data_IF_942302800026
#
_entry.id   IF_942302800026
#
_cell.length_a   1.000
_cell.length_b   1.000
_cell.length_c   1.000
_cell.angle_alpha   90.00
_cell.angle_beta   90.00
_cell.angle_gamma   90.00
#
_symmetry.space_group_name_H-M   'P 1'
#
loop_
_entity.id
_entity.type
_entity.pdbx_description
1 polymer ?
#
# COMPACT_ATOMS: atom_id res chain seq x y z
N UNK A 1 30.61 -4.96 -18.10
CA UNK A 1 29.95 -4.03 -16.79
C UNK A 1 29.25 -4.53 -15.61
N UNK A 2 29.48 -5.51 -15.11
CA UNK A 2 28.78 -5.90 -14.12
C UNK A 2 27.85 -4.59 -13.12
N UNK A 3 27.20 -4.95 -14.04
CA UNK A 3 25.98 -4.22 -12.86
C UNK A 3 25.67 -4.92 -11.73
N UNK A 4 26.79 -4.08 -10.35
CA UNK A 4 26.32 -4.20 -8.93
C UNK A 4 24.99 -3.92 -8.31
N UNK A 5 24.33 -5.55 -7.92
CA UNK A 5 22.79 -5.35 -7.66
C UNK A 5 22.65 -4.24 -6.36
N UNK A 6 21.94 -3.46 -6.30
CA UNK A 6 22.21 -2.21 -5.49
C UNK A 6 21.12 -2.31 -4.34
N UNK A 7 22.14 -2.63 -3.42
CA UNK A 7 21.30 -3.00 -2.14
C UNK A 7 19.91 -2.57 -1.71
N UNK A 8 19.10 -3.24 -1.55
CA UNK A 8 17.21 -2.90 -1.11
C UNK A 8 17.95 -1.83 0.14
N UNK A 9 17.20 -0.49 0.38
CA UNK A 9 16.62 0.17 1.46
C UNK A 9 15.81 -0.22 1.83
N UNK A 10 15.50 0.09 3.22
CA UNK A 10 14.03 0.30 3.62
C UNK A 10 13.29 1.83 3.40
N UNK A 11 12.03 2.22 3.64
CA UNK A 11 11.10 2.97 3.78
C UNK A 11 11.98 4.34 4.46
N UNK A 12 11.95 3.36 5.62
CA UNK A 12 12.58 4.73 6.53
C UNK A 12 13.86 5.13 6.58
N UNK A 13 15.15 4.06 6.34
CA UNK A 13 15.96 4.17 5.93
C UNK A 13 16.64 5.98 4.73
N UNK A 14 15.15 5.43 3.47
CA UNK A 14 15.63 6.21 2.57
C UNK A 14 14.65 7.87 2.81
N UNK A 15 13.68 7.68 3.61
CA UNK A 15 13.14 8.94 4.29
C UNK A 15 13.99 10.02 4.78
N UNK A 16 14.98 9.28 5.77
CA UNK A 16 16.22 9.86 6.83
C UNK A 16 17.21 10.35 5.91
N UNK A 17 17.46 9.77 5.34
CA UNK A 17 18.50 10.29 4.44
C UNK A 17 18.35 11.02 3.71
N UNK A 18 17.28 11.37 3.30
CA UNK A 18 16.69 12.43 1.58
C UNK A 18 16.10 13.50 3.11
N UNK A 19 15.61 13.31 3.86
CA UNK A 19 15.28 14.51 4.72
C UNK A 19 16.85 15.31 5.70
N UNK A 20 17.74 14.72 5.47
CA UNK A 20 19.41 14.80 5.88
C UNK A 20 19.71 15.55 5.19
N UNK A 21 19.71 15.92 3.70
CA UNK A 21 20.26 16.45 2.90
C UNK A 21 19.59 17.98 2.40
N UNK A 22 20.49 18.69 2.91
CA UNK A 22 19.91 19.93 2.74
C UNK A 22 19.35 21.13 1.35
N UNK A 23 20.29 20.09 0.40
CA UNK A 23 19.87 20.97 -1.02
C UNK A 23 19.70 20.32 -2.26
N UNK A 24 18.51 21.19 -2.97
CA UNK A 24 17.32 20.89 -3.56
C UNK A 24 18.18 19.57 -4.62
N UNK A 25 19.09 20.13 -5.23
CA UNK A 25 19.49 19.28 -6.69
C UNK A 25 20.31 17.76 -5.61
N UNK A 26 21.02 18.23 -4.68
CA UNK A 26 21.46 16.59 -4.04
C UNK A 26 20.61 15.87 -4.11
N UNK A 27 19.21 16.23 -3.36
CA UNK A 27 17.97 15.47 -3.16
C UNK A 27 17.90 14.91 -4.36
N UNK A 28 17.67 15.41 -5.28
CA UNK A 28 17.29 15.23 -6.91
C UNK A 28 18.29 14.07 -6.95
N UNK A 29 19.64 14.05 -6.72
CA UNK A 29 20.57 13.48 -7.35
C UNK A 29 20.80 12.21 -6.32
N UNK A 30 20.27 12.50 -4.78
CA UNK A 30 19.75 11.08 -4.22
C UNK A 30 18.58 10.28 -4.71
N UNK A 31 17.82 10.50 -5.51
CA UNK A 31 16.88 9.92 -5.71
C UNK A 31 17.27 9.05 -7.11
N UNK A 32 17.56 9.78 -7.63
CA UNK A 32 18.16 9.34 -9.28
C UNK A 32 19.42 7.91 -8.51
N UNK A 33 20.48 8.60 -7.73
CA UNK A 33 21.10 7.33 -7.51
C UNK A 33 20.69 5.97 -6.60
N UNK A 34 19.78 6.31 -5.39
CA UNK A 34 19.36 4.99 -4.93
C UNK A 34 17.74 4.61 -5.18
N UNK A 35 16.92 4.91 -5.97
CA UNK A 35 15.86 4.71 -6.32
C UNK A 35 15.53 4.35 -7.69
N UNK A 36 15.00 2.65 -7.59
CA UNK A 36 14.79 2.48 -8.82
C UNK A 36 13.01 2.39 -9.19
N UNK A 37 12.70 2.97 -10.15
CA UNK A 37 11.43 2.82 -10.42
C UNK A 37 11.09 0.94 -11.19
N UNK A 38 10.29 0.74 -11.04
CA UNK A 38 9.62 -0.41 -11.83
C UNK A 38 8.68 0.16 -12.69
N UNK A 39 8.71 0.15 -14.19
CA UNK A 39 7.39 0.96 -14.96
C UNK A 39 6.08 0.16 -15.31
N UNK A 40 6.16 -1.44 -15.28
CA UNK A 40 4.91 -1.97 -15.61
C UNK A 40 5.31 -3.30 -14.43
N UNK A 41 3.98 -3.37 -13.90
CA UNK A 41 3.48 -4.68 -13.18
C UNK A 41 2.34 -4.90 -14.31
N UNK A 42 2.81 -6.69 -13.86
CA UNK A 42 1.59 -7.19 -15.12
C UNK A 42 0.27 -7.82 -14.82
N UNK A 43 -0.70 -7.67 -16.05
CA UNK A 43 -2.31 -7.56 -15.15
C UNK A 43 -2.43 -8.97 -14.60
N UNK A 44 -2.09 -10.08 -14.15
CA UNK A 44 -1.70 -10.68 -13.76
C UNK A 44 -1.22 -10.75 -12.06
N UNK A 45 -0.73 -9.96 -11.90
CA UNK A 45 -0.10 -9.62 -10.76
C UNK A 45 -0.63 -8.63 -9.95
N UNK A 46 -1.26 -7.49 -10.45
CA UNK A 46 -2.07 -6.10 -10.30
C UNK A 46 -3.51 -6.70 -9.84
N UNK A 47 -3.81 -7.89 -11.07
CA UNK A 47 -5.33 -8.53 -10.31
C UNK A 47 -5.20 -9.31 -8.82
N UNK A 48 -3.74 -10.19 -8.79
CA UNK A 48 -3.58 -11.09 -7.66
C UNK A 48 -3.51 -9.89 -6.45
N UNK A 49 -2.87 -8.95 -6.50
CA UNK A 49 -2.07 -7.46 -4.79
C UNK A 49 -4.09 -7.11 -5.48
N UNK A 50 -4.90 -6.87 -6.23
CA UNK A 50 -6.16 -6.38 -6.12
C UNK A 50 -6.95 -6.90 -5.21
N UNK A 51 -7.05 -8.54 -5.75
CA UNK A 51 -7.78 -9.40 -4.98
C UNK A 51 -8.02 -9.63 -3.70
N UNK A 52 -6.52 -9.91 -3.23
CA UNK A 52 -5.81 -9.69 -1.84
C UNK A 52 -6.31 -9.01 -0.75
N UNK A 53 -6.22 -7.64 -1.71
CA UNK A 53 -6.08 -6.19 -0.71
C UNK A 53 -7.68 -6.43 -0.54
N UNK A 54 -8.69 -6.56 -1.07
CA UNK A 54 -10.44 -6.26 -0.94
C UNK A 54 -10.40 -7.40 -0.09
N UNK A 55 -9.49 -8.60 -0.19
CA UNK A 55 -10.00 -10.16 1.09
C UNK A 55 -9.53 -9.47 2.10
N UNK A 56 -8.66 -8.66 2.25
CA UNK A 56 -8.38 -8.52 3.28
C UNK A 56 -8.90 -6.96 4.46
N UNK A 57 -9.37 -6.20 3.50
CA UNK A 57 -10.14 -5.09 3.59
C UNK A 57 -11.63 -4.74 3.73
N UNK A 58 -12.61 -5.66 3.30
CA UNK A 58 -13.74 -5.99 2.53
C UNK A 58 -14.28 -6.96 3.35
N UNK A 59 -13.56 -8.20 3.57
CA UNK A 59 -13.98 -9.32 4.59
C UNK A 59 -13.96 -9.51 5.82
N UNK A 60 -15.01 -10.06 7.03
CA UNK A 60 -14.84 -10.11 7.99
C UNK A 60 -14.13 -11.97 8.23
N UNK A 61 -12.98 -12.06 8.60
CA UNK A 61 -12.58 -13.30 8.69
C UNK A 61 -13.40 -14.46 9.47
N UNK A 62 -13.60 -14.10 10.57
CA UNK A 62 -14.66 -14.77 11.51
C UNK A 62 -16.22 -15.51 10.41
N UNK A 63 -16.98 -13.98 10.07
CA UNK A 63 -18.10 -14.52 9.75
C UNK A 63 -18.50 -14.42 7.96
N UNK A 64 -17.02 -14.49 7.20
CA UNK A 64 -17.29 -14.48 5.52
C UNK A 64 -18.18 -12.72 4.71
N UNK A 65 -18.38 -12.41 6.16
CA UNK A 65 -19.19 -11.11 5.65
C UNK A 65 -18.78 -9.84 5.29
N UNK A 66 -19.42 -8.95 4.76
CA UNK A 66 -18.76 -7.85 4.21
C UNK A 66 -18.75 -6.78 5.53
N UNK A 67 -17.23 -6.57 5.18
CA UNK A 67 -16.87 -5.65 6.27
C UNK A 67 -15.55 -4.58 5.97
N UNK A 68 -16.28 -3.30 5.33
CA UNK A 68 -15.43 -2.34 4.85
C UNK A 68 -14.45 -1.39 5.95
N UNK A 69 -13.21 -1.51 5.78
CA UNK A 69 -12.28 -1.02 5.98
C UNK A 69 -11.51 -0.19 5.07
N UNK A 70 -12.34 0.79 4.82
CA UNK A 70 -11.60 2.10 4.11
C UNK A 70 -9.98 2.40 4.30
N UNK A 71 -9.70 3.10 5.65
CA UNK A 71 -8.45 3.17 5.99
C UNK A 71 -7.12 2.32 5.57
N UNK A 72 -7.75 0.93 5.81
CA UNK A 72 -6.46 -0.01 6.01
C UNK A 72 -6.42 -0.21 4.26
N UNK A 73 -7.62 -0.05 3.42
CA UNK A 73 -7.69 -0.39 2.21
C UNK A 73 -6.64 0.90 1.39
N UNK A 74 -7.16 2.28 2.02
CA UNK A 74 -6.27 3.24 1.31
C UNK A 74 -4.59 2.80 1.80
N UNK A 75 -4.29 2.84 2.64
CA UNK A 75 -2.55 2.57 3.35
C UNK A 75 -2.19 0.79 2.89
N UNK A 76 -2.85 0.22 2.84
CA UNK A 76 -2.20 -0.97 1.85
C UNK A 76 -2.57 -0.66 0.74
N UNK A 77 -2.75 -0.11 -0.06
CA UNK A 77 -3.11 0.30 -1.55
C UNK A 77 -1.69 1.02 -1.92
N UNK A 78 -1.61 2.18 -0.72
CA UNK A 78 0.00 2.91 -1.03
C UNK A 78 0.96 2.00 -1.00
N UNK A 79 0.68 0.79 0.51
CA UNK A 79 1.90 0.09 0.47
C UNK A 79 2.31 -0.97 -0.64
N UNK A 80 1.23 -1.24 -1.41
CA UNK A 80 1.48 -1.93 -2.42
C UNK A 80 2.17 -1.51 -3.99
N UNK A 81 1.78 -0.11 -3.74
CA UNK A 81 2.34 0.70 -5.00
C UNK A 81 4.42 0.95 -4.20
N UNK A 82 4.39 0.84 -3.04
CA UNK A 82 5.71 1.38 -2.78
C UNK A 82 6.56 0.11 -3.00
N UNK A 83 5.79 -0.97 -2.42
CA UNK A 83 6.92 -2.74 -2.68
C UNK A 83 6.84 -3.05 -4.15
N UNK A 84 6.18 -2.49 -4.88
CA UNK A 84 5.92 -3.30 -6.60
C UNK A 84 6.19 -2.11 -7.65
N UNK A 85 6.51 -0.89 -7.08
CA UNK A 85 6.68 0.15 -8.35
C UNK A 85 8.28 0.63 -7.73
N UNK A 86 8.72 0.21 -6.60
CA UNK A 86 10.11 0.42 -6.15
C UNK A 86 11.02 -0.45 -5.68
N UNK A 87 12.24 0.08 -5.74
CA UNK A 87 13.04 -1.12 -5.03
C UNK A 87 13.30 -0.64 -3.50
N UNK A 88 12.58 -0.02 -2.64
CA UNK A 88 12.32 0.51 -1.62
C UNK A 88 11.52 -1.13 -0.57
N UNK A 89 12.11 -1.28 0.34
CA UNK A 89 11.60 -2.12 1.31
C UNK A 89 10.59 -1.79 2.31
N UNK A 90 9.74 -2.33 2.79
CA UNK A 90 8.64 -2.11 4.17
C UNK A 90 9.14 -2.43 5.34
N UNK A 91 9.57 -2.42 6.48
CA UNK A 91 9.79 -2.96 7.32
C UNK A 91 8.84 -3.09 8.36
N UNK A 92 7.59 -2.58 8.11
CA UNK A 92 6.60 -2.80 9.45
C UNK A 92 5.57 -3.23 8.91
N UNK A 93 5.05 -4.04 9.72
CA UNK A 93 4.14 -4.89 9.42
C UNK A 93 2.87 -4.10 8.67
N UNK A 94 2.49 -3.10 9.20
CA UNK A 94 0.90 -1.99 9.36
C UNK A 94 1.59 -0.52 8.24
N UNK A 95 2.65 -0.83 8.14
CA UNK A 95 2.96 0.28 7.05
C UNK A 95 2.63 1.80 7.46
N UNK A 96 1.74 1.74 8.40
CA UNK A 96 1.35 3.41 9.21
C UNK A 96 2.70 4.27 8.99
N UNK A 97 3.72 3.90 9.92
CA UNK A 97 4.93 4.40 10.46
C UNK A 97 5.89 5.18 9.09
N UNK A 98 5.97 4.14 8.32
CA UNK A 98 6.52 4.20 6.97
C UNK A 98 5.35 5.03 5.85
N UNK A 99 4.03 5.35 5.78
CA UNK A 99 3.29 6.40 5.38
C UNK A 99 3.75 7.91 5.93
N UNK A 100 3.56 7.29 7.53
CA UNK A 100 4.13 8.75 7.78
C UNK A 100 4.82 9.55 7.57
N UNK A 101 6.24 8.62 7.64
CA UNK A 101 7.78 9.40 7.24
C UNK A 101 7.63 9.39 5.69
N UNK A 102 6.73 8.83 4.45
CA UNK A 102 6.78 9.18 2.95
C UNK A 102 6.05 10.68 3.27
N UNK A 103 4.96 10.84 3.99
CA UNK A 103 3.94 12.07 4.20
C UNK A 103 4.86 13.24 4.87
N UNK A 104 5.83 13.17 5.91
CA UNK A 104 6.75 13.89 6.17
C UNK A 104 7.91 14.31 5.46
N UNK A 105 8.29 13.33 5.19
CA UNK A 105 9.21 14.10 3.66
C UNK A 105 8.84 14.36 2.70
N UNK A 106 7.81 14.45 2.48
CA UNK A 106 7.36 14.89 0.64
C UNK A 106 7.74 13.92 -0.07
N UNK A 107 8.33 12.94 -0.17
CA UNK A 107 8.28 11.87 -0.79
C UNK A 107 7.04 11.25 -1.22
N UNK A 108 6.27 10.40 -0.35
CA UNK A 108 5.06 9.88 -1.14
C UNK A 108 4.77 11.42 -2.26
N UNK A 109 4.74 12.99 -2.31
CA UNK A 109 3.58 13.27 -3.78
C UNK A 109 4.78 13.42 -4.70
N UNK A 110 6.41 13.40 -4.63
CA UNK A 110 7.10 12.59 -5.58
C UNK A 110 6.58 11.37 -6.14
N UNK A 111 6.66 10.10 -5.51
CA UNK A 111 6.12 9.25 -5.69
C UNK A 111 5.32 8.36 -6.33
N UNK A 112 3.60 8.95 -5.87
CA UNK A 112 2.61 8.61 -6.19
C UNK A 112 1.55 9.90 -6.49
N UNK A 113 1.86 11.24 -6.47
CA UNK A 113 1.12 12.34 -6.73
C UNK A 113 1.56 13.17 -7.89
N UNK A 114 2.79 13.44 -8.12
CA UNK A 114 3.20 14.50 -8.97
C UNK A 114 3.13 16.13 -8.08
N UNK A 115 3.35 16.84 -8.91
CA UNK A 115 2.88 18.47 -8.69
C UNK A 115 2.50 19.27 -10.43
N UNK A 116 1.83 20.48 -10.42
CA UNK A 116 1.33 20.68 -11.54
C UNK A 116 2.39 20.94 -12.76
N UNK A 117 3.89 20.63 -12.65
CA UNK A 117 4.70 20.64 -13.49
C UNK A 117 5.28 19.56 -13.76
N UNK A 118 5.19 18.37 -12.78
CA UNK A 118 6.15 17.35 -12.55
C UNK A 118 5.20 16.16 -12.29
N UNK A 119 5.14 14.68 -13.23
CA UNK A 119 4.19 13.54 -13.41
C UNK A 119 5.06 12.87 -11.94
N UNK A 120 4.76 12.24 -11.48
CA UNK A 120 4.90 11.10 -9.69
C UNK A 120 6.00 10.19 -10.82
N UNK A 121 6.83 9.71 -10.02
CA UNK A 121 7.85 8.81 -10.25
C UNK A 121 7.39 7.78 -10.55
N UNK A 122 5.89 6.85 -9.91
CA UNK A 122 5.05 5.83 -10.21
C UNK A 122 4.64 6.18 -11.58
N UNK A 123 4.86 5.44 -12.55
CA UNK A 123 3.90 5.46 -13.77
C UNK A 123 2.38 5.95 -13.44
N UNK A 124 1.90 7.26 -13.66
CA UNK A 124 0.56 7.59 -13.99
C UNK A 124 -0.69 6.72 -14.17
N UNK A 125 -0.60 6.04 -15.24
CA UNK A 125 -0.82 5.48 -16.15
C UNK A 125 -1.31 3.53 -14.99
N UNK A 126 -0.29 3.31 -14.54
CA UNK A 126 -0.43 1.91 -13.50
C UNK A 126 -1.10 2.48 -12.25
N UNK A 127 -0.56 3.98 -11.58
CA UNK A 127 -1.53 3.95 -10.67
C UNK A 127 -2.87 4.32 -11.18
N UNK A 128 -3.60 4.52 -12.03
CA UNK A 128 -4.78 5.31 -12.69
C UNK A 128 -5.65 3.38 -13.12
N UNK A 129 -4.81 2.61 -13.48
CA UNK A 129 -5.24 1.35 -14.02
C UNK A 129 -5.77 0.95 -12.57
N UNK A 130 -4.49 0.32 -11.64
CA UNK A 130 -4.94 -0.26 -10.76
C UNK A 130 -6.23 0.20 -9.78
N UNK A 131 -6.30 1.16 -10.22
CA UNK A 131 -7.49 2.33 -9.13
C UNK A 131 -8.51 1.78 -9.64
N UNK A 132 -8.35 1.98 -11.13
CA UNK A 132 -9.71 1.18 -11.68
C UNK A 132 -10.14 -0.31 -11.84
N UNK A 133 -9.09 -0.68 -11.25
CA UNK A 133 -9.30 -2.29 -11.62
C UNK A 133 -9.61 -2.23 -9.86
N UNK A 134 -9.04 -2.25 -8.69
CA UNK A 134 -9.49 -1.98 -7.98
C UNK A 134 -11.07 -1.28 -7.63
N UNK A 135 -11.36 -0.38 -7.82
CA UNK A 135 -12.95 -0.15 -8.08
C UNK A 135 -14.37 -1.18 -8.38
N UNK A 136 -13.71 -1.57 -10.09
CA UNK A 136 -14.44 -2.46 -10.76
C UNK A 136 -14.59 -3.91 -9.59
N UNK A 137 -13.69 -4.40 -9.10
CA UNK A 137 -13.64 -5.47 -8.40
C UNK A 137 -14.40 -5.39 -7.17
N UNK A 138 -14.17 -4.38 -6.76
CA UNK A 138 -14.99 -3.81 -4.90
C UNK A 138 -16.40 -4.07 -5.27
N UNK A 139 -16.59 -3.21 -6.60
CA UNK A 139 -17.85 -3.52 -7.16
C UNK A 139 -18.60 -5.35 -7.39
N UNK A 140 -17.90 -6.04 -8.00
CA UNK A 140 -17.95 -7.02 -8.20
C UNK A 140 -18.20 -7.55 -6.61
N UNK A 141 -17.17 -7.82 -5.63
CA UNK A 141 -17.53 -8.42 -4.43
C UNK A 141 -18.84 -7.61 -3.60
N UNK A 142 -19.34 -6.62 -3.86
CA UNK A 142 -20.07 -6.26 -3.16
C UNK A 142 -21.94 -7.14 -3.95
N UNK A 143 -21.87 -6.63 -5.67
CA UNK A 143 -22.49 -6.89 -6.24
C UNK A 143 -22.81 -8.48 -6.20
N UNK A 144 -21.79 -9.69 -6.28
CA UNK A 144 -21.75 -11.22 -5.98
C UNK A 144 -22.14 -11.35 -4.26
N UNK A 145 -21.63 -10.73 -3.31
CA UNK A 145 -22.56 -11.09 -2.19
C UNK A 145 -23.56 -10.54 -1.89
N UNK A 146 -24.05 -9.86 -2.39
CA UNK A 146 -25.96 -9.09 -2.03
C UNK A 146 -26.32 -10.03 -3.02
N UNK A 147 -26.13 -10.61 -3.72
CA UNK A 147 -26.84 -11.43 -4.88
C UNK A 147 -26.75 -12.99 -4.67
N UNK A 148 -26.01 -13.42 -3.67
CA UNK A 148 -25.78 -14.72 -3.37
C UNK A 148 -24.79 -15.21 -2.20
N UNK A 149 -25.71 -16.20 -1.07
CA UNK A 149 -25.08 -16.84 -0.13
C UNK A 149 -23.73 -17.85 -0.65
N UNK A 150 -23.16 -17.48 -1.96
CA UNK A 150 -22.96 -18.39 -2.58
C UNK A 150 -20.91 -18.79 -3.34
N UNK A 151 -20.39 -17.75 -2.69
CA UNK A 151 -19.18 -17.14 -2.88
C UNK A 151 -17.74 -17.52 -2.21
N UNK A 152 -18.36 -18.83 -1.13
CA UNK A 152 -16.65 -19.00 -0.04
C UNK A 152 -16.65 -20.15 -0.46
N UNK A 153 -17.45 -20.83 -1.13
CA UNK A 153 -17.02 -22.01 -1.56
C UNK A 153 -16.00 -22.93 -2.73
N UNK A 154 -16.00 -22.49 -3.59
CA UNK A 154 -15.48 -22.48 -4.76
C UNK A 154 -14.35 -21.86 -5.84
N UNK A 155 -14.00 -21.05 -4.21
CA UNK A 155 -12.43 -20.22 -5.23
C UNK A 155 -11.00 -20.58 -4.37
N UNK A 156 -11.11 -21.89 -3.41
CA UNK A 156 -9.94 -21.90 -2.33
C UNK A 156 -9.17 -23.27 -3.41
N UNK A 157 -9.59 -23.95 -3.83
CA UNK A 157 -8.70 -25.08 -4.95
C UNK A 157 -8.15 -24.54 -5.96
N UNK A 158 -8.62 -23.37 -6.79
CA UNK A 158 -7.54 -23.33 -8.01
C UNK A 158 -6.92 -21.83 -7.16
N UNK A 159 -6.20 -21.44 -6.24
CA UNK A 159 -5.42 -20.68 -5.72
C UNK A 159 -4.75 -21.22 -4.63
N UNK A 160 -4.71 -22.16 -4.82
CA UNK A 160 -3.70 -23.78 -4.26
C UNK A 160 -2.78 -23.99 -5.06
N UNK A 161 -2.73 -24.04 -6.15
CA UNK A 161 -1.55 -24.48 -7.05
C UNK A 161 -0.53 -22.92 -7.64
N UNK A 162 -1.19 -21.42 -7.86
CA UNK A 162 -0.72 -20.51 -7.92
C UNK A 162 0.18 -19.84 -6.61
N UNK A 163 -0.62 -19.90 -5.28
CA UNK A 163 -0.12 -19.45 -4.29
C UNK A 163 0.97 -19.40 -3.71
N UNK A 164 2.01 -20.59 -3.54
CA UNK A 164 3.21 -20.64 -3.35
C UNK A 164 4.69 -20.12 -3.73
N UNK A 165 4.08 -18.78 -4.47
CA UNK A 165 5.51 -18.41 -4.89
C UNK A 165 4.95 -16.95 -4.13
N UNK A 166 4.63 -16.35 -3.48
CA UNK A 166 4.68 -14.80 -2.80
C UNK A 166 3.70 -14.16 -2.35
N UNK A 167 3.07 -14.68 -1.82
CA UNK A 167 2.02 -13.58 -0.50
C UNK A 167 1.66 -14.18 0.60
N UNK A 168 2.48 -15.73 1.05
CA UNK A 168 1.89 -16.35 2.19
C UNK A 168 1.99 -15.53 3.81
N UNK A 169 3.72 -14.45 3.83
CA UNK A 169 3.65 -13.68 4.80
C UNK A 169 2.77 -12.75 5.17
N UNK A 170 1.76 -12.04 4.21
CA UNK A 170 1.12 -11.24 4.36
C UNK A 170 -0.43 -11.48 5.08
N UNK A 171 -0.73 -12.54 4.87
CA UNK A 171 -2.04 -12.93 5.09
C UNK A 171 -2.10 -12.96 7.08
N UNK A 172 -0.98 -14.24 7.22
CA UNK A 172 -0.69 -14.06 8.87
C UNK A 172 -0.77 -13.25 10.13
N UNK A 173 0.28 -12.14 9.32
CA UNK A 173 1.00 -10.86 10.14
C UNK A 173 -0.61 -9.88 9.81
N UNK A 174 -0.87 -9.38 9.10
CA UNK A 174 -2.31 -8.52 8.91
C UNK A 174 -2.98 -8.90 9.55
N UNK A 175 -3.64 -10.37 9.86
CA UNK A 175 -4.22 -10.85 10.74
C UNK A 175 -4.55 -10.52 12.22
N UNK A 176 -3.12 -10.74 12.32
CA UNK A 176 -2.88 -10.51 13.76
C UNK A 176 -2.88 -9.22 14.60
N UNK A 177 -1.86 -8.22 13.58
CA UNK A 177 -1.71 -6.82 13.89
C UNK A 177 -2.87 -6.02 13.56
N UNK A 178 -3.79 -6.23 13.27
CA UNK A 178 -4.73 -5.11 13.59
C UNK A 178 -6.25 -5.69 14.26
N UNK A 179 -5.77 -6.77 14.85
CA UNK A 179 -6.42 -6.62 15.88
C UNK A 179 -5.97 -6.60 17.65
N UNK A 180 -4.76 -6.54 17.21
CA UNK A 180 -3.70 -6.05 18.11
C UNK A 180 -3.90 -4.50 18.42
N UNK A 181 -4.17 -3.49 17.67
CA UNK A 181 -4.03 -2.08 17.96
C UNK A 181 -4.98 -1.86 19.09
N UNK A 182 -4.31 -1.25 20.18
CA UNK A 182 -5.03 -1.36 21.88
C UNK A 182 -6.10 -0.27 21.32
N UNK A 183 -7.38 -0.32 21.67
CA UNK A 183 -8.23 0.83 22.02
C UNK A 183 -7.63 2.03 22.54
N UNK A 184 -6.96 2.17 23.39
CA UNK A 184 -6.21 3.40 23.86
C UNK A 184 -5.58 3.96 22.83
N UNK A 185 -4.84 3.60 22.07
CA UNK A 185 -4.05 4.06 21.07
C UNK A 185 -4.94 4.92 20.12
N UNK A 186 -6.37 4.30 19.62
CA UNK A 186 -7.22 4.92 18.87
C UNK A 186 -7.96 6.03 19.52
N UNK A 187 -8.44 5.76 20.56
CA UNK A 187 -9.11 6.76 21.52
C UNK A 187 -7.78 8.39 22.01
N UNK A 188 -6.64 7.46 21.97
CA UNK A 188 -6.23 9.15 22.09
C UNK A 188 -6.28 9.73 20.32
N UNK A 189 -5.75 9.16 19.63
CA UNK A 189 -6.13 9.83 18.02
C UNK A 189 -7.62 10.38 18.42
N UNK A 190 -8.51 9.86 18.81
CA UNK A 190 -9.65 10.15 18.55
C UNK A 190 -9.96 11.41 19.68
N UNK A 191 -9.16 11.57 20.67
CA UNK A 191 -9.13 12.67 21.62
C UNK A 191 -7.82 13.84 20.55
N UNK A 192 -7.19 13.48 20.28
CA UNK A 192 -6.23 14.34 19.44
C UNK A 192 -7.14 14.78 18.17
N UNK A 193 -7.58 14.26 17.70
CA UNK A 193 -8.60 14.88 16.58
C UNK A 193 -9.84 15.64 16.78
N UNK A 194 -10.28 15.61 18.44
CA UNK A 194 -11.24 16.63 19.34
C UNK A 194 -10.23 17.56 19.82
N UNK A 195 -9.41 17.80 20.27
CA UNK A 195 -8.97 18.76 20.71
C UNK A 195 -7.82 19.89 19.67
N UNK A 196 -7.74 19.22 18.85
CA UNK A 196 -6.97 20.09 17.30
C UNK A 196 -7.58 20.58 16.90
N UNK A 197 -7.76 22.35 16.93
CA UNK A 197 -7.97 23.43 15.95
C UNK A 197 -7.69 23.49 14.53
N UNK A 198 -8.26 22.44 13.56
CA UNK A 198 -7.88 22.63 12.02
C UNK A 198 -8.17 23.57 12.03
N UNK A 199 -7.32 25.02 11.79
CA UNK A 199 -7.63 25.73 10.93
C UNK A 199 -6.88 25.74 9.55
N UNK A 200 -7.95 25.62 8.54
CA UNK A 200 -7.77 25.66 7.94
C UNK A 200 -6.70 26.77 7.46
N UNK A 201 -5.65 26.61 6.30
CA UNK A 201 -4.88 27.38 5.76
C UNK A 201 -4.33 26.83 4.15
#
# INVERSE_FOLDING_TARGET
MIKRRKKNMTVKEFCKKYNNIANQKLKDDFIKSNLEITPYVPFVKKDALIANLLKVTMIDKETGNIKVNSSARYLLMTRIFIENYTNLTVETDGFFEEYDELKKSGLFDILLIGNDVTAPLIPYEEIAEFKHLLSIKKSDVLQNKYEIHSFITEQVERFKALGEATLTPLVDVVSKKLDEIPKEDLDKIVEFAKKGEFKEV
#
